data_IF_466341825758
#
_entry.id   IF_466341825758
#
_cell.length_a   1.000
_cell.length_b   1.000
_cell.length_c   1.000
_cell.angle_alpha   90.00
_cell.angle_beta   90.00
_cell.angle_gamma   90.00
#
_symmetry.space_group_name_H-M   'P 1'
#
loop_
_entity.id
_entity.type
_entity.pdbx_description
1 polymer ?
#
# COMPACT_ATOMS: atom_id res chain seq x y z
N UNK A 1 -3.99 -49.05 17.14
CA UNK A 1 -4.32 -47.39 16.98
C UNK A 1 -2.85 -47.16 15.83
N UNK A 2 -1.83 -47.81 15.67
CA UNK A 2 -0.86 -47.60 14.44
C UNK A 2 -1.45 -47.44 12.90
N UNK A 3 -2.33 -48.46 12.67
CA UNK A 3 -2.50 -48.46 11.25
C UNK A 3 -3.01 -47.86 11.03
N UNK A 4 -4.07 -47.10 11.70
CA UNK A 4 -5.47 -45.69 10.94
C UNK A 4 -4.63 -44.75 10.61
N UNK A 5 -3.42 -43.94 11.75
CA UNK A 5 -2.50 -43.45 11.81
C UNK A 5 -1.57 -43.16 10.31
N UNK A 6 -0.90 -44.73 10.20
CA UNK A 6 -0.20 -44.46 8.89
C UNK A 6 -1.34 -44.30 7.68
N UNK A 7 -2.10 -44.60 7.62
CA UNK A 7 -3.13 -44.26 6.84
C UNK A 7 -3.82 -42.83 6.52
N UNK A 8 -3.85 -42.11 7.52
CA UNK A 8 -4.27 -40.76 7.68
C UNK A 8 -2.72 -40.01 7.46
N UNK A 9 -1.61 -40.35 7.24
CA UNK A 9 -0.76 -39.24 7.25
C UNK A 9 -0.12 -39.45 5.59
N UNK A 10 -0.47 -41.06 5.06
CA UNK A 10 -0.37 -41.70 3.46
C UNK A 10 -0.92 -40.81 2.94
N UNK A 11 -2.20 -40.08 3.18
CA UNK A 11 -3.29 -39.60 2.02
C UNK A 11 -3.00 -38.33 2.31
N UNK A 12 -2.26 -37.50 3.64
CA UNK A 12 -2.03 -36.19 3.60
C UNK A 12 -0.46 -36.04 2.76
N UNK A 13 0.12 -36.98 2.68
CA UNK A 13 1.35 -36.99 1.91
C UNK A 13 1.25 -37.02 0.62
N UNK A 14 0.08 -37.87 0.30
CA UNK A 14 -0.25 -38.30 -1.29
C UNK A 14 -1.10 -37.21 -1.93
N UNK A 15 -1.52 -35.94 -1.12
CA UNK A 15 -2.25 -35.30 -1.77
C UNK A 15 -1.37 -34.22 -1.76
N UNK A 16 -0.02 -33.93 -1.06
CA UNK A 16 0.63 -32.95 -1.55
C UNK A 16 1.95 -33.43 -2.37
N UNK A 17 1.66 -34.24 -3.20
CA UNK A 17 3.01 -35.15 -3.85
C UNK A 17 2.44 -35.13 -5.50
N UNK A 18 1.24 -34.81 -5.67
CA UNK A 18 0.22 -35.17 -6.90
C UNK A 18 -0.52 -33.70 -7.44
N UNK A 19 -0.18 -32.86 -6.78
CA UNK A 19 -0.81 -31.20 -7.37
C UNK A 19 0.09 -30.17 -7.63
N UNK A 20 1.06 -30.01 -7.88
CA UNK A 20 1.73 -29.40 -8.49
C UNK A 20 1.34 -28.56 -9.36
N UNK A 21 -0.33 -27.87 -8.94
CA UNK A 21 -0.83 -27.06 -10.15
C UNK A 21 -1.24 -26.14 -9.02
N UNK A 22 -0.56 -24.56 -9.46
CA UNK A 22 -0.70 -23.17 -8.80
C UNK A 22 -2.02 -23.42 -8.93
N UNK A 23 -2.29 -22.86 -7.34
CA UNK A 23 -4.01 -22.63 -6.97
C UNK A 23 -3.85 -21.03 -8.01
N UNK A 24 -5.16 -20.85 -8.82
CA UNK A 24 -4.71 -19.69 -9.71
C UNK A 24 -5.27 -19.06 -8.57
N UNK A 25 -4.95 -17.54 -8.21
CA UNK A 25 -5.02 -16.57 -7.39
C UNK A 25 -6.53 -16.37 -7.26
N UNK A 26 -7.77 -16.61 -8.88
CA UNK A 26 -8.53 -16.52 -9.18
C UNK A 26 -9.51 -17.18 -8.16
N UNK A 27 -9.10 -18.48 -7.22
CA UNK A 27 -10.13 -19.09 -6.47
C UNK A 27 -10.24 -18.30 -4.81
N UNK A 28 -9.76 -16.91 -4.64
CA UNK A 28 -9.92 -16.42 -3.40
C UNK A 28 -11.11 -15.36 -3.73
N UNK A 29 -11.40 -14.56 -5.11
CA UNK A 29 -12.15 -13.67 -5.08
C UNK A 29 -13.58 -14.38 -5.43
N UNK A 30 -13.48 -15.27 -6.44
CA UNK A 30 -14.87 -16.11 -6.81
C UNK A 30 -15.66 -16.85 -5.44
N UNK A 31 -14.73 -17.33 -4.06
CA UNK A 31 -15.24 -17.88 -3.57
C UNK A 31 -15.50 -16.72 -2.38
N UNK A 32 -15.20 -15.24 -2.20
CA UNK A 32 -15.43 -14.38 -1.29
C UNK A 32 -16.95 -13.65 -2.00
N UNK A 33 -16.53 -13.18 -3.27
CA UNK A 33 -17.76 -11.94 -3.72
C UNK A 33 -18.45 -12.76 -4.93
N UNK A 34 -18.56 -13.81 -5.41
CA UNK A 34 -19.75 -14.00 -6.04
C UNK A 34 -18.99 -13.64 -7.74
N UNK A 35 -18.30 -13.03 -7.52
CA UNK A 35 -18.28 -12.22 -9.13
C UNK A 35 -16.16 -12.63 -9.54
N UNK A 36 -15.96 -13.26 -11.10
CA UNK A 36 -15.15 -13.75 -11.52
C UNK A 36 -14.73 -12.04 -11.50
N UNK A 37 -13.32 -11.92 -10.99
CA UNK A 37 -12.16 -11.13 -11.22
C UNK A 37 -11.54 -11.99 -12.04
N UNK A 38 -12.16 -11.35 -13.25
CA UNK A 38 -11.29 -11.26 -14.52
C UNK A 38 -10.00 -11.08 -14.78
N UNK A 39 -8.56 -11.83 -14.22
CA UNK A 39 -7.36 -11.37 -14.49
C UNK A 39 -7.17 -10.26 -13.54
N UNK A 40 -6.44 -10.70 -12.88
CA UNK A 40 -5.18 -9.51 -12.08
C UNK A 40 -4.68 -8.82 -13.33
N UNK A 41 -4.64 -8.02 -14.53
CA UNK A 41 -4.03 -7.77 -15.52
C UNK A 41 -2.87 -7.95 -14.68
N UNK A 42 -1.74 -9.12 -15.71
CA UNK A 42 -0.10 -8.75 -15.34
C UNK A 42 -0.17 -7.67 -15.62
N UNK A 43 0.59 -6.81 -15.02
CA UNK A 43 0.75 -5.59 -15.40
C UNK A 43 2.10 -5.35 -16.07
N UNK A 44 2.00 -5.97 -17.47
CA UNK A 44 2.81 -5.83 -18.16
C UNK A 44 2.63 -4.32 -18.73
N UNK A 45 3.86 -3.61 -19.05
CA UNK A 45 3.47 -2.35 -19.86
C UNK A 45 3.79 -2.78 -21.23
N UNK A 46 3.09 -1.95 -22.07
CA UNK A 46 3.67 -2.40 -23.64
C UNK A 46 4.41 -1.87 -23.85
N UNK A 47 5.33 -2.18 -25.00
CA UNK A 47 6.50 -2.24 -25.18
C UNK A 47 6.68 -0.78 -25.20
N UNK A 48 5.98 0.43 -26.00
CA UNK A 48 6.28 1.50 -25.80
C UNK A 48 6.50 2.29 -24.55
N UNK A 49 5.78 1.19 -23.60
CA UNK A 49 5.90 2.32 -21.96
C UNK A 49 6.98 1.53 -21.12
N UNK A 50 7.79 0.38 -22.05
CA UNK A 50 8.96 -0.02 -21.69
C UNK A 50 10.54 0.81 -22.25
N UNK A 51 10.11 1.22 -23.21
CA UNK A 51 11.70 1.99 -24.08
C UNK A 51 11.02 3.26 -23.71
N UNK A 52 10.11 3.92 -23.22
CA UNK A 52 10.18 5.05 -22.99
C UNK A 52 10.87 5.21 -21.49
N UNK A 53 10.50 3.83 -20.71
CA UNK A 53 11.42 4.25 -19.05
C UNK A 53 13.17 3.56 -19.31
N UNK A 54 13.20 2.91 -20.35
CA UNK A 54 14.87 2.89 -20.71
C UNK A 54 14.91 4.02 -20.78
N UNK A 55 14.31 4.63 -21.96
CA UNK A 55 15.25 6.13 -22.49
C UNK A 55 15.54 7.26 -20.97
N UNK A 56 14.44 7.48 -20.26
CA UNK A 56 14.27 8.31 -19.26
C UNK A 56 15.36 7.48 -18.10
N UNK A 57 15.55 6.28 -17.69
CA UNK A 57 16.32 5.84 -17.19
C UNK A 57 17.44 6.25 -17.50
N UNK A 58 18.01 6.05 -18.99
CA UNK A 58 19.41 6.29 -19.54
C UNK A 58 19.70 7.43 -19.29
N UNK A 59 18.48 8.51 -19.61
CA UNK A 59 19.27 9.62 -19.93
C UNK A 59 18.84 10.76 -18.52
N UNK A 60 18.34 9.96 -17.64
CA UNK A 60 18.35 10.68 -16.00
C UNK A 60 19.96 10.88 -15.37
N UNK A 61 20.51 11.75 -15.00
CA UNK A 61 21.64 11.92 -14.19
C UNK A 61 21.50 11.28 -12.97
N UNK A 62 22.78 10.42 -12.63
CA UNK A 62 22.93 9.56 -11.37
C UNK A 62 22.59 10.34 -9.98
N UNK A 63 22.69 11.26 -9.99
CA UNK A 63 22.42 11.71 -8.60
C UNK A 63 20.42 12.39 -8.55
N UNK A 64 20.14 12.53 -9.53
CA UNK A 64 18.48 12.42 -9.59
C UNK A 64 17.75 10.88 -9.42
N UNK A 65 18.65 9.91 -10.21
CA UNK A 65 18.20 8.90 -9.89
C UNK A 65 18.32 8.06 -8.74
N UNK A 66 19.92 8.62 -8.07
CA UNK A 66 19.83 8.36 -6.23
C UNK A 66 18.26 9.18 -5.83
N UNK A 67 18.02 10.04 -5.94
CA UNK A 67 17.05 10.68 -5.37
C UNK A 67 15.64 10.16 -5.48
N UNK A 68 15.35 9.40 -6.50
CA UNK A 68 14.71 8.61 -6.48
C UNK A 68 14.01 7.23 -6.12
N UNK A 69 14.81 7.17 -4.98
CA UNK A 69 15.90 5.54 -4.34
C UNK A 69 15.10 6.37 -2.58
N UNK A 70 14.92 7.86 -2.53
CA UNK A 70 14.36 8.15 -1.40
C UNK A 70 13.00 8.69 -1.00
N UNK A 71 12.35 8.30 -0.16
CA UNK A 71 10.80 8.84 0.33
C UNK A 71 11.06 9.29 1.86
N UNK A 72 10.45 10.84 1.23
CA UNK A 72 10.93 11.68 2.61
C UNK A 72 9.24 11.79 3.46
N UNK A 73 9.77 11.98 4.73
CA UNK A 73 8.13 12.24 5.72
C UNK A 73 7.87 14.49 5.57
N UNK A 74 6.45 13.57 5.55
CA UNK A 74 5.46 15.07 5.39
C UNK A 74 4.67 15.23 6.00
N UNK A 75 4.83 16.29 6.67
CA UNK A 75 3.32 16.49 7.23
C UNK A 75 2.15 17.11 6.03
N UNK A 76 0.70 16.92 6.26
CA UNK A 76 -0.35 17.16 5.41
C UNK A 76 -1.60 18.06 6.03
N UNK A 77 -0.90 18.65 7.07
CA UNK A 77 -1.44 19.71 7.56
C UNK A 77 -0.83 21.42 6.74
N UNK A 78 -2.24 22.19 6.77
CA UNK A 78 -1.64 23.29 5.94
C UNK A 78 -0.38 23.93 6.73
N UNK A 79 0.60 24.73 5.79
CA UNK A 79 1.80 25.36 6.31
C UNK A 79 2.15 26.42 5.43
N UNK A 80 2.37 27.86 6.03
CA UNK A 80 2.64 28.71 5.72
C UNK A 80 3.79 28.15 4.33
N UNK A 81 4.22 28.98 3.44
CA UNK A 81 5.15 29.17 2.46
C UNK A 81 6.33 29.75 2.87
N UNK A 82 6.79 30.43 3.95
CA UNK A 82 8.22 30.83 5.07
C UNK A 82 7.95 29.54 5.73
N UNK A 83 7.40 28.61 5.98
CA UNK A 83 7.60 27.81 6.82
C UNK A 83 9.07 26.66 6.68
N UNK A 84 9.64 26.00 7.78
CA UNK A 84 10.78 25.60 7.21
C UNK A 84 11.07 24.53 6.72
N UNK A 85 9.75 23.68 7.47
CA UNK A 85 9.29 21.99 7.20
C UNK A 85 8.95 22.00 5.74
N UNK A 86 8.47 22.94 5.29
CA UNK A 86 7.88 23.26 3.75
C UNK A 86 8.67 23.72 3.00
N UNK A 87 10.08 24.81 3.17
CA UNK A 87 10.40 25.32 2.67
C UNK A 87 11.94 23.19 1.82
N UNK A 88 12.08 22.95 3.07
CA UNK A 88 12.61 21.85 3.29
C UNK A 88 12.41 20.28 2.11
N UNK A 89 10.72 20.47 2.04
CA UNK A 89 10.36 19.98 1.22
C UNK A 89 10.18 20.18 -0.18
N UNK A 90 10.22 21.77 -0.52
CA UNK A 90 10.62 22.48 -1.72
C UNK A 90 11.99 21.71 -2.51
N UNK A 91 12.98 22.56 -1.34
CA UNK A 91 14.44 21.27 -1.94
C UNK A 91 14.65 20.45 -1.93
N UNK A 92 14.07 19.33 -1.29
CA UNK A 92 14.05 18.00 -1.21
C UNK A 92 12.96 17.78 -2.78
N UNK A 93 12.19 18.17 -2.96
CA UNK A 93 11.34 17.68 -4.04
C UNK A 93 12.45 18.37 -5.27
N UNK A 94 12.75 19.71 -6.06
CA UNK A 94 13.00 20.72 -6.77
C UNK A 94 14.55 20.43 -6.84
N UNK A 95 15.10 19.92 -5.77
CA UNK A 95 17.22 19.70 -5.96
C UNK A 95 17.25 18.56 -5.87
N UNK A 96 16.70 17.81 -5.00
CA UNK A 96 17.10 16.30 -4.70
C UNK A 96 16.32 15.73 -5.62
N UNK A 97 15.38 15.83 -6.45
CA UNK A 97 14.57 15.02 -7.18
C UNK A 97 14.00 13.67 -6.42
N UNK A 98 13.19 13.51 -5.07
CA UNK A 98 13.32 12.34 -4.22
C UNK A 98 12.33 11.95 -5.20
N UNK A 99 12.18 10.07 -4.66
CA UNK A 99 11.08 9.71 -5.37
C UNK A 99 9.61 9.87 -4.87
N UNK A 100 9.49 9.88 -3.56
CA UNK A 100 8.50 10.39 -3.10
C UNK A 100 8.20 11.08 -1.59
N UNK A 101 6.76 10.95 -1.08
CA UNK A 101 6.24 11.53 0.12
C UNK A 101 5.92 10.29 0.88
N UNK A 102 5.76 9.75 2.23
CA UNK A 102 5.00 9.53 3.22
C UNK A 102 4.67 10.48 4.36
N UNK A 103 3.13 10.86 4.08
CA UNK A 103 2.44 11.66 5.00
C UNK A 103 2.14 10.96 5.96
N UNK A 104 2.97 11.91 7.16
CA UNK A 104 2.61 11.28 8.71
C UNK A 104 1.47 11.81 9.54
N UNK A 105 0.81 12.52 9.48
CA UNK A 105 -0.17 13.72 9.93
C UNK A 105 -1.07 13.96 8.77
N UNK A 106 -2.06 14.76 8.72
CA UNK A 106 -3.04 15.52 8.58
C UNK A 106 -3.89 16.31 8.32
N UNK A 107 -4.81 16.65 7.82
CA UNK A 107 -6.54 16.84 7.45
C UNK A 107 -6.73 17.37 5.85
N UNK A 108 -7.52 16.75 5.55
CA UNK A 108 -8.04 16.68 4.23
C UNK A 108 -7.61 17.65 3.49
N UNK A 109 -7.87 19.14 3.85
CA UNK A 109 -7.15 20.27 2.89
C UNK A 109 -6.00 20.24 2.58
N UNK A 110 -5.29 20.78 3.71
CA UNK A 110 -4.04 20.44 4.20
C UNK A 110 -3.31 19.27 3.27
N UNK A 111 -3.91 18.57 3.18
CA UNK A 111 -3.04 17.06 2.35
C UNK A 111 -3.43 17.35 1.07
N UNK A 112 -4.53 17.36 0.33
CA UNK A 112 -4.91 17.67 -0.99
C UNK A 112 -4.40 18.92 -1.16
N UNK A 113 -3.79 20.28 -0.79
CA UNK A 113 -3.61 20.85 -1.26
C UNK A 113 -1.75 20.98 -1.02
N UNK A 114 -1.36 20.23 0.06
CA UNK A 114 0.46 20.10 -0.32
C UNK A 114 0.69 18.42 -0.91
N UNK A 115 -0.42 17.87 -1.32
CA UNK A 115 0.19 16.88 -2.40
C UNK A 115 0.45 17.51 -3.83
N UNK A 116 -1.10 18.40 -4.73
CA UNK A 116 -0.65 19.31 -5.35
C UNK A 116 0.42 20.14 -5.84
N UNK A 117 0.85 20.80 -4.63
CA UNK A 117 1.41 21.95 -5.07
C UNK A 117 3.05 20.84 -5.15
N UNK A 118 3.66 19.88 -4.33
CA UNK A 118 4.37 19.37 -4.46
C UNK A 118 4.51 18.41 -5.93
N UNK A 119 3.27 17.80 -6.06
CA UNK A 119 3.25 17.18 -7.86
C UNK A 119 3.89 18.23 -8.65
N UNK A 120 3.19 19.45 -8.73
CA UNK A 120 3.40 20.75 -9.30
C UNK A 120 5.13 21.01 -9.47
N UNK A 121 5.96 21.08 -8.03
CA UNK A 121 6.91 21.17 -8.49
C UNK A 121 7.83 19.91 -8.51
N UNK A 122 7.80 19.14 -8.71
CA UNK A 122 8.53 17.74 -8.85
C UNK A 122 8.53 17.47 -10.59
N UNK A 123 9.98 17.21 -10.50
CA UNK A 123 10.20 16.87 -12.27
C UNK A 123 9.83 15.69 -12.56
N UNK A 124 9.90 14.79 -11.64
CA UNK A 124 9.29 13.35 -11.75
C UNK A 124 8.25 13.54 -11.00
N UNK A 125 7.26 12.81 -11.61
CA UNK A 125 5.88 12.48 -10.28
C UNK A 125 6.17 12.10 -9.55
N UNK A 126 5.64 12.48 -8.01
CA UNK A 126 6.05 11.76 -6.70
C UNK A 126 5.22 10.80 -6.60
N UNK A 127 6.14 9.43 -5.91
CA UNK A 127 4.94 8.69 -5.08
C UNK A 127 4.71 8.97 -3.76
N UNK A 128 3.22 8.96 -3.64
CA UNK A 128 2.77 9.23 -2.02
C UNK A 128 2.47 8.67 -2.00
N UNK A 129 2.86 7.85 -0.38
CA UNK A 129 2.58 7.17 0.51
C UNK A 129 2.03 7.12 1.93
N UNK A 130 1.51 5.99 2.11
CA UNK A 130 0.73 6.65 3.45
C UNK A 130 0.44 5.42 4.63
N UNK A 131 0.67 5.36 5.65
CA UNK A 131 -0.27 4.50 6.73
C UNK A 131 -1.53 4.35 6.58
N UNK A 132 -2.41 3.61 6.28
CA UNK A 132 -3.88 3.67 6.40
C UNK A 132 -4.43 2.02 6.94
N UNK A 133 -3.77 1.78 7.77
CA UNK A 133 -4.23 0.36 8.35
C UNK A 133 -5.36 0.04 8.93
N UNK A 134 -5.88 0.95 9.68
CA UNK A 134 -7.42 1.35 10.29
C UNK A 134 -8.31 2.51 9.27
N UNK A 135 -8.03 2.43 7.98
CA UNK A 135 -8.67 3.64 7.15
C UNK A 135 -8.01 4.88 7.04
N UNK A 136 -8.14 5.75 6.22
CA UNK A 136 -7.29 6.78 6.69
C UNK A 136 -7.56 8.01 7.25
N UNK A 137 -8.20 7.72 8.62
CA UNK A 137 -8.41 7.88 9.51
C UNK A 137 -7.38 7.78 10.88
N UNK A 138 -6.60 6.96 10.16
CA UNK A 138 -5.15 6.77 10.99
C UNK A 138 -4.03 8.03 10.75
N UNK A 139 -4.36 8.41 10.37
CA UNK A 139 -3.07 9.64 9.64
C UNK A 139 -3.85 10.98 9.30
N UNK A 140 -5.04 11.12 8.56
CA UNK A 140 -5.84 12.57 8.54
C UNK A 140 -7.10 12.20 9.44
N UNK A 141 -7.49 13.39 9.84
CA UNK A 141 -8.32 14.13 10.72
C UNK A 141 -9.71 14.41 9.70
N UNK A 142 -10.77 13.96 10.06
CA UNK A 142 -12.43 14.13 9.50
C UNK A 142 -12.55 12.77 8.53
N UNK A 143 -11.84 12.15 8.28
CA UNK A 143 -12.15 10.53 7.11
C UNK A 143 -12.26 9.13 8.32
N UNK A 144 -12.65 8.71 7.33
CA UNK A 144 -13.47 7.33 7.83
C UNK A 144 -12.61 6.56 8.92
N UNK A 145 -12.66 6.28 10.03
CA UNK A 145 -12.25 5.41 11.26
C UNK A 145 -13.11 3.88 10.95
N UNK A 146 -12.09 2.75 10.89
CA UNK A 146 -12.10 1.63 10.97
C UNK A 146 -11.79 0.92 12.55
N UNK A 147 -12.22 0.20 13.04
CA UNK A 147 -11.86 -0.65 13.97
C UNK A 147 -10.35 -1.50 13.00
N UNK A 148 -9.34 -1.69 14.22
CA UNK A 148 -8.06 -2.17 14.01
C UNK A 148 -8.47 -4.09 13.31
N UNK A 149 -6.92 -4.44 12.49
CA UNK A 149 -7.44 -5.80 11.69
C UNK A 149 -7.84 -6.68 12.71
N UNK A 150 -7.67 -6.65 13.95
CA UNK A 150 -7.83 -7.96 14.64
C UNK A 150 -9.56 -7.62 15.12
N UNK A 151 -9.85 -6.44 15.47
CA UNK A 151 -11.17 -6.44 15.28
C UNK A 151 -12.31 -6.57 14.01
N UNK A 152 -11.62 -6.23 12.77
CA UNK A 152 -11.63 -6.62 11.47
C UNK A 152 -12.15 -8.47 11.67
N UNK A 153 -10.99 -8.89 11.53
CA UNK A 153 -11.09 -10.36 12.03
C UNK A 153 -12.15 -10.99 12.69
N UNK A 154 -12.36 -10.59 13.91
CA UNK A 154 -13.19 -11.10 15.00
C UNK A 154 -14.62 -10.91 14.34
N UNK A 155 -15.12 -10.28 13.51
CA UNK A 155 -16.29 -10.12 12.56
C UNK A 155 -16.73 -11.40 11.92
N UNK A 156 -15.63 -12.14 11.96
CA UNK A 156 -15.86 -13.76 11.10
C UNK A 156 -15.98 -13.38 9.64
N UNK A 157 -16.04 -12.19 8.48
CA UNK A 157 -16.49 -11.95 7.89
C UNK A 157 -15.84 -11.38 6.81
N UNK A 158 -15.13 -11.85 5.97
CA UNK A 158 -13.74 -11.16 4.85
C UNK A 158 -14.81 -10.04 4.09
N UNK A 159 -15.97 -10.04 3.92
CA UNK A 159 -16.45 -8.40 3.35
C UNK A 159 -16.36 -7.44 4.01
N UNK A 160 -15.98 -7.52 5.38
CA UNK A 160 -15.62 -6.46 6.07
C UNK A 160 -14.48 -5.72 6.09
N UNK A 161 -13.42 -6.67 5.90
CA UNK A 161 -12.39 -6.35 5.51
C UNK A 161 -11.72 -5.80 4.04
N UNK A 162 -12.66 -6.14 3.28
CA UNK A 162 -12.89 -5.44 1.90
C UNK A 162 -13.18 -4.27 1.31
N UNK A 163 -14.62 -4.50 2.14
CA UNK A 163 -15.21 -3.18 2.50
C UNK A 163 -14.29 -2.06 3.35
N UNK A 164 -13.80 -2.14 3.92
CA UNK A 164 -12.68 -1.39 4.70
C UNK A 164 -11.27 -1.10 3.89
N UNK A 165 -10.88 -1.86 3.04
CA UNK A 165 -9.88 -1.82 2.10
C UNK A 165 -10.21 -0.68 0.95
N UNK A 166 -11.83 -1.02 -0.01
CA UNK A 166 -12.31 -0.83 -0.68
C UNK A 166 -12.37 1.26 -0.45
N UNK A 167 -13.49 1.48 0.87
CA UNK A 167 -13.14 2.80 1.20
C UNK A 167 -11.99 3.43 1.83
N UNK A 168 -11.19 3.02 2.35
CA UNK A 168 -9.85 3.55 2.28
C UNK A 168 -8.99 3.66 1.18
N UNK A 169 -9.19 3.06 0.52
CA UNK A 169 -8.23 3.06 -1.51
C UNK A 169 -8.79 4.42 -1.90
N UNK A 170 -10.86 4.57 -1.61
CA UNK A 170 -11.44 5.49 -2.24
C UNK A 170 -11.01 7.23 -1.45
N UNK A 171 -10.99 6.90 -0.18
CA UNK A 171 -10.01 7.96 0.55
C UNK A 171 -8.80 8.74 0.00
N UNK A 172 -7.61 7.63 0.37
CA UNK A 172 -6.40 7.65 -0.64
C UNK A 172 -6.54 8.17 -1.74
N UNK A 173 -7.29 7.71 -2.51
CA UNK A 173 -6.98 8.38 -3.88
C UNK A 173 -7.49 9.60 -4.32
N UNK A 174 -8.59 10.40 -2.92
CA UNK A 174 -8.88 11.38 -3.25
C UNK A 174 -8.01 12.27 -2.54
N UNK A 175 -6.98 12.03 -1.94
CA UNK A 175 -5.74 12.49 -0.55
C UNK A 175 -4.62 12.41 -1.99
N UNK A 176 -4.98 11.89 -3.35
CA UNK A 176 -3.39 11.88 -3.83
C UNK A 176 -2.91 10.89 -3.72
N UNK A 177 -3.24 10.26 -2.35
CA UNK A 177 -2.15 8.67 -2.10
C UNK A 177 -2.12 7.47 -2.99
N UNK A 178 -1.27 7.29 -3.67
CA UNK A 178 -1.24 5.84 -4.21
C UNK A 178 -0.77 4.43 -3.77
N UNK A 179 0.07 4.47 -2.91
CA UNK A 179 0.95 3.61 -2.08
C UNK A 179 0.51 3.42 -0.56
N UNK A 180 -0.64 2.38 -0.18
CA UNK A 180 -1.39 2.64 1.10
C UNK A 180 -0.15 1.13 1.77
N UNK A 181 0.29 1.77 2.93
CA UNK A 181 1.33 0.48 3.30
C UNK A 181 0.05 -0.36 4.59
N UNK A 182 -0.84 -0.85 3.73
CA UNK A 182 -1.55 -2.01 4.60
C UNK A 182 -1.48 -3.03 3.38
N UNK A 183 -2.66 -3.81 3.97
CA UNK A 183 -2.73 -4.68 4.99
C UNK A 183 -1.20 -5.22 5.71
N UNK A 184 -1.36 -4.83 7.56
CA UNK A 184 -0.96 -5.69 7.97
C UNK A 184 -0.59 -7.43 8.19
N UNK A 185 0.16 -7.97 7.67
CA UNK A 185 -0.26 -9.51 7.13
C UNK A 185 0.74 -10.56 8.31
N UNK A 186 1.21 -9.61 9.40
CA UNK A 186 2.12 -10.31 10.27
C UNK A 186 0.86 -10.97 11.08
N UNK A 187 1.08 -12.40 12.06
CA UNK A 187 0.72 -13.07 12.63
C UNK A 187 0.86 -13.34 13.68
N UNK A 188 -0.22 -12.29 15.04
CA UNK A 188 0.20 -12.44 16.13
C UNK A 188 -0.08 -13.14 17.25
N UNK A 189 1.00 -13.84 16.65
CA UNK A 189 0.77 -15.26 17.78
C UNK A 189 1.44 -15.43 19.29
N UNK A 190 2.64 -14.21 19.45
CA UNK A 190 3.08 -13.98 20.57
C UNK A 190 2.08 -12.70 21.31
N UNK A 191 1.54 -13.11 22.37
CA UNK A 191 0.58 -12.13 23.19
C UNK A 191 1.36 -10.77 23.55
N UNK A 192 2.76 -10.94 23.80
CA UNK A 192 3.66 -9.89 24.79
C UNK A 192 3.94 -8.97 23.27
N UNK A 193 3.82 -9.29 22.03
CA UNK A 193 4.30 -8.36 21.45
C UNK A 193 4.39 -6.56 21.64
N UNK A 194 4.95 -6.08 21.46
CA UNK A 194 3.71 -4.80 21.52
C UNK A 194 3.85 -3.64 20.24
N UNK A 195 4.58 -4.33 18.80
CA UNK A 195 4.48 -3.63 18.50
C UNK A 195 3.24 -3.78 17.06
N UNK A 196 2.91 -4.94 17.14
CA UNK A 196 1.43 -5.68 15.98
C UNK A 196 0.17 -5.65 17.20
N UNK A 197 0.51 -5.73 18.01
CA UNK A 197 -0.69 -6.16 19.09
C UNK A 197 -1.75 -5.83 18.55
N UNK A 198 -2.65 -5.10 19.44
CA UNK A 198 -4.55 -4.20 19.00
C UNK A 198 -4.46 -2.98 18.22
#
# INVERSE_FOLDING_TARGET
MQSRLKAFLLLFIGLFVLGSHSLPAQSLSEFLFGQTVKNFPEARLDKASEEYLDSLITNTPLEEKIGQLFFIPAQGEFTNRDDRSFKMLEEMVQKHHVGGIIFMRGDIYGQAVMTNKLQRMAKFPLWISQDMEFGAAMRISGTTRFTPAMGVAASGDKRNAFMMGKITAIEAKALGVHQIYAPVLDVNNNPDNPVINV
#
